data_IF_582688129130
#
_entry.id   IF_582688129130
#
_cell.length_a   1.000
_cell.length_b   1.000
_cell.length_c   1.000
_cell.angle_alpha   90.00
_cell.angle_beta   90.00
_cell.angle_gamma   90.00
#
_symmetry.space_group_name_H-M   'P 1'
#
loop_
_entity.id
_entity.type
_entity.pdbx_description
1 polymer ?
#
# COMPACT_ATOMS: atom_id res chain seq x y z
N UNK A 1 53.95 12.42 -48.64
CA UNK A 1 52.19 12.32 -48.65
C UNK A 1 51.83 11.33 -48.36
N UNK A 2 50.92 11.61 -46.95
CA UNK A 2 50.51 11.38 -45.94
C UNK A 2 49.05 10.99 -46.27
N UNK A 3 47.82 9.96 -46.36
CA UNK A 3 46.38 10.17 -46.37
C UNK A 3 46.09 9.06 -46.30
N UNK A 4 45.52 8.30 -45.23
CA UNK A 4 44.79 7.70 -44.99
C UNK A 4 43.76 8.05 -43.71
N UNK A 5 42.60 8.63 -43.75
CA UNK A 5 41.92 8.87 -43.09
C UNK A 5 41.10 7.60 -41.99
N UNK A 6 40.90 7.61 -41.25
CA UNK A 6 40.36 6.28 -40.35
C UNK A 6 39.26 7.45 -39.36
N UNK A 7 37.81 7.21 -39.66
CA UNK A 7 36.42 7.32 -38.82
C UNK A 7 36.56 6.67 -37.52
N UNK A 8 36.64 6.98 -36.77
CA UNK A 8 36.81 6.73 -35.39
C UNK A 8 36.02 7.80 -34.63
N UNK A 9 34.89 8.17 -34.59
CA UNK A 9 34.25 9.01 -33.24
C UNK A 9 33.09 8.06 -33.66
N UNK A 10 32.31 7.67 -31.99
CA UNK A 10 30.93 7.92 -31.36
C UNK A 10 30.60 6.74 -30.82
N UNK A 11 31.18 6.00 -29.77
CA UNK A 11 31.09 5.34 -28.45
C UNK A 11 31.05 5.85 -27.01
N UNK A 12 32.04 6.87 -27.02
CA UNK A 12 31.91 7.47 -25.62
C UNK A 12 30.93 8.81 -25.18
N UNK A 13 29.96 8.40 -24.85
CA UNK A 13 29.09 9.51 -23.99
C UNK A 13 27.73 9.01 -23.49
N UNK A 14 27.78 7.59 -23.53
CA UNK A 14 26.23 7.59 -22.73
C UNK A 14 26.40 6.92 -21.67
N UNK A 15 27.39 5.96 -21.31
CA UNK A 15 27.99 5.33 -19.97
C UNK A 15 28.42 6.40 -18.99
N UNK A 16 28.69 7.55 -19.48
CA UNK A 16 29.29 8.68 -18.52
C UNK A 16 28.63 9.57 -18.01
N UNK A 17 27.57 9.77 -18.96
CA UNK A 17 25.84 10.93 -18.77
C UNK A 17 25.20 9.88 -17.46
N UNK A 18 24.98 8.44 -18.09
CA UNK A 18 24.22 7.76 -17.28
C UNK A 18 24.68 7.34 -15.64
N UNK A 19 26.26 7.42 -15.25
CA UNK A 19 26.77 7.27 -14.21
C UNK A 19 26.16 8.80 -13.19
N UNK A 20 26.31 9.87 -13.91
CA UNK A 20 26.15 11.35 -13.71
C UNK A 20 24.27 11.52 -12.75
N UNK A 21 23.31 10.57 -13.86
CA UNK A 21 22.35 11.08 -13.70
C UNK A 21 21.72 9.66 -12.41
N UNK A 22 22.37 9.02 -12.14
CA UNK A 22 22.47 7.98 -11.29
C UNK A 22 22.76 8.82 -9.87
N UNK A 23 24.11 9.23 -10.03
CA UNK A 23 24.91 10.09 -8.68
C UNK A 23 23.18 11.36 -8.45
N UNK A 24 22.66 11.49 -9.06
CA UNK A 24 21.79 12.98 -8.88
C UNK A 24 20.47 12.45 -8.37
N UNK A 25 20.54 11.29 -8.34
CA UNK A 25 19.35 11.06 -7.54
C UNK A 25 19.31 10.17 -6.29
N UNK A 26 20.20 9.93 -5.93
CA UNK A 26 21.08 9.46 -4.80
C UNK A 26 20.66 10.09 -3.27
N UNK A 27 19.94 9.54 -2.50
CA UNK A 27 19.90 10.25 -0.88
C UNK A 27 20.80 9.13 0.10
N UNK A 28 21.74 9.91 0.83
CA UNK A 28 22.68 9.31 1.74
C UNK A 28 21.71 9.65 3.06
N UNK A 29 20.34 8.88 3.67
CA UNK A 29 19.76 9.34 4.33
C UNK A 29 20.51 9.00 5.93
N UNK A 30 20.27 9.46 6.86
CA UNK A 30 20.92 9.18 7.80
C UNK A 30 20.20 8.12 8.68
N UNK A 31 20.76 7.18 9.41
CA UNK A 31 20.32 6.38 10.48
C UNK A 31 19.35 6.72 11.46
N UNK A 32 19.38 7.88 12.00
CA UNK A 32 19.02 8.08 12.93
C UNK A 32 17.28 8.33 12.42
N UNK A 33 17.08 9.07 11.20
CA UNK A 33 15.76 9.55 10.74
C UNK A 33 15.43 8.78 9.77
N UNK A 34 15.68 7.45 9.59
CA UNK A 34 14.93 6.64 9.28
C UNK A 34 13.89 6.05 10.25
N UNK A 35 13.41 5.84 11.14
CA UNK A 35 12.45 5.66 12.35
C UNK A 35 12.16 7.20 12.49
N UNK A 36 11.71 8.36 11.86
CA UNK A 36 10.85 9.34 12.25
C UNK A 36 9.45 8.80 13.05
N UNK A 37 9.30 9.49 13.90
CA UNK A 37 8.10 9.38 14.43
C UNK A 37 7.70 10.67 15.12
N UNK A 38 6.42 11.40 14.69
CA UNK A 38 5.92 12.61 14.68
C UNK A 38 4.99 12.51 16.33
N UNK A 39 5.26 13.51 16.90
CA UNK A 39 5.31 13.60 17.95
C UNK A 39 3.37 14.21 18.29
N UNK A 40 3.20 14.99 17.26
CA UNK A 40 1.69 16.16 17.11
C UNK A 40 0.67 15.40 16.11
N UNK A 41 1.28 15.95 15.25
CA UNK A 41 0.12 15.54 13.90
C UNK A 41 0.61 14.37 12.71
N UNK A 42 0.14 13.68 12.24
CA UNK A 42 0.76 12.57 11.01
C UNK A 42 1.34 12.83 9.69
N UNK A 43 2.52 12.69 9.51
CA UNK A 43 3.20 13.33 8.37
C UNK A 43 2.99 11.95 7.47
N UNK A 44 2.56 13.02 6.27
CA UNK A 44 1.77 12.38 4.83
C UNK A 44 2.95 11.89 4.13
N UNK A 45 2.57 10.45 3.35
CA UNK A 45 2.95 10.03 2.06
C UNK A 45 3.55 11.46 1.13
N UNK A 46 3.15 12.75 0.86
CA UNK A 46 3.91 13.53 0.18
C UNK A 46 4.81 14.26 0.98
N UNK A 47 4.64 14.48 2.55
CA UNK A 47 5.62 15.55 2.92
C UNK A 47 6.79 14.58 3.21
N UNK A 48 6.97 13.17 3.38
CA UNK A 48 8.06 12.27 3.57
C UNK A 48 8.45 12.67 2.44
N UNK A 49 8.51 12.26 1.01
CA UNK A 49 8.77 12.27 -0.20
C UNK A 49 9.62 13.54 -0.18
N UNK A 50 8.72 15.05 -0.36
CA UNK A 50 9.29 16.40 -0.31
C UNK A 50 10.47 16.05 0.54
N UNK A 51 10.43 15.87 1.76
CA UNK A 51 11.57 16.08 2.85
C UNK A 51 12.83 15.46 2.41
N UNK A 52 12.52 14.02 1.55
CA UNK A 52 13.86 13.22 1.30
C UNK A 52 14.17 14.27 0.20
N UNK A 53 13.39 14.66 -0.95
CA UNK A 53 14.08 15.38 -1.85
C UNK A 53 14.71 16.70 -1.47
N UNK A 54 14.41 17.65 -0.69
CA UNK A 54 14.75 18.51 -0.22
C UNK A 54 16.22 18.17 0.86
N UNK A 55 16.07 16.83 1.34
CA UNK A 55 17.18 16.65 2.29
C UNK A 55 18.66 16.16 1.74
N UNK A 56 18.32 15.86 0.31
CA UNK A 56 19.07 15.29 -0.79
C UNK A 56 19.74 16.80 -1.66
N UNK A 57 18.95 17.90 -1.70
CA UNK A 57 19.26 19.14 -2.35
C UNK A 57 20.39 20.01 -1.35
N UNK A 58 20.05 19.76 -0.25
CA UNK A 58 20.77 20.00 1.00
C UNK A 58 22.13 19.60 0.88
N UNK A 59 22.48 18.34 0.81
CA UNK A 59 23.77 17.31 0.84
C UNK A 59 24.19 17.89 -0.25
N UNK A 60 23.90 17.91 -1.29
CA UNK A 60 24.85 18.54 -2.36
C UNK A 60 25.19 19.96 -2.31
N UNK A 61 24.54 20.59 -1.47
CA UNK A 61 24.74 22.02 -1.50
C UNK A 61 26.01 22.65 -0.63
N UNK A 62 26.19 20.88 0.43
CA UNK A 62 27.42 20.85 1.68
C UNK A 62 26.75 21.26 3.21
N UNK A 63 27.26 20.85 4.39
CA UNK A 63 27.07 21.37 5.80
C UNK A 63 27.17 22.75 5.88
N UNK A 64 28.30 23.65 5.51
CA UNK A 64 28.57 25.08 5.85
C UNK A 64 27.73 25.69 5.34
N UNK A 65 26.39 25.62 4.64
CA UNK A 65 25.79 26.61 4.77
C UNK A 65 24.42 26.71 5.31
N UNK A 66 23.83 27.66 6.32
CA UNK A 66 22.53 27.58 7.14
C UNK A 66 21.51 27.69 6.81
N UNK A 67 21.48 28.05 4.94
CA UNK A 67 20.15 27.87 4.21
C UNK A 67 20.49 27.24 3.32
N UNK A 68 19.45 26.52 2.20
CA UNK A 68 19.61 25.54 1.67
C UNK A 68 18.63 26.54 0.38
N UNK A 69 19.00 26.57 -0.67
CA UNK A 69 18.03 26.74 -1.92
C UNK A 69 17.91 25.72 -3.26
N UNK A 70 16.69 25.72 -3.33
CA UNK A 70 16.12 24.99 -4.75
C UNK A 70 14.95 25.66 -5.56
N UNK A 71 15.29 25.27 -6.88
CA UNK A 71 13.64 25.92 -7.61
C UNK A 71 12.84 25.10 -7.15
N UNK A 72 11.76 25.48 -6.73
CA UNK A 72 10.57 24.65 -5.89
C UNK A 72 10.11 24.05 -7.42
N UNK A 73 9.97 24.14 -8.63
CA UNK A 73 10.60 22.69 -9.76
C UNK A 73 10.50 21.90 -9.80
N UNK A 74 12.16 22.10 -9.05
CA UNK A 74 12.83 20.99 -8.84
C UNK A 74 12.39 19.96 -8.03
N UNK A 75 12.14 20.44 -6.89
CA UNK A 75 11.64 19.58 -5.96
C UNK A 75 10.36 18.96 -5.92
N UNK A 76 9.45 19.52 -6.86
CA UNK A 76 8.11 19.00 -7.68
C UNK A 76 8.77 18.12 -8.43
N UNK A 77 9.80 18.16 -9.29
CA UNK A 77 10.02 16.83 -10.17
C UNK A 77 10.71 16.04 -10.12
N UNK A 78 11.45 15.76 -8.62
CA UNK A 78 11.37 14.96 -7.90
C UNK A 78 10.46 14.27 -6.46
N UNK A 79 9.62 14.15 -6.80
CA UNK A 79 8.53 13.48 -6.53
C UNK A 79 7.24 13.51 -7.94
N UNK A 80 7.60 13.72 -8.93
CA UNK A 80 6.68 13.50 -10.12
C UNK A 80 5.72 14.58 -9.77
N UNK A 81 5.57 16.05 -10.00
CA UNK A 81 4.99 16.60 -9.37
C UNK A 81 4.28 17.69 -10.63
N UNK A 82 2.93 17.73 -10.69
CA UNK A 82 2.15 18.73 -11.72
C UNK A 82 0.94 19.78 -10.83
N UNK A 83 1.83 20.78 -10.29
CA UNK A 83 0.93 21.86 -9.58
C UNK A 83 1.02 23.01 -9.79
N UNK A 84 0.28 24.51 -10.02
CA UNK A 84 0.47 25.76 -10.06
C UNK A 84 -0.17 25.96 -8.60
N UNK A 85 -0.30 25.05 -7.48
CA UNK A 85 -0.76 25.23 -6.55
C UNK A 85 -0.01 25.40 -5.01
N UNK A 86 0.17 26.32 -5.12
CA UNK A 86 1.49 26.94 -4.11
C UNK A 86 0.98 26.96 -2.68
N UNK A 87 -0.59 27.10 -2.74
CA UNK A 87 -0.85 26.99 -1.06
C UNK A 87 -0.84 25.90 -0.61
N UNK A 88 -0.75 24.83 -1.49
CA UNK A 88 -0.99 23.58 -0.73
C UNK A 88 0.33 22.66 -0.23
N UNK A 89 1.76 23.43 -1.24
CA UNK A 89 3.11 23.53 -0.74
C UNK A 89 3.47 23.89 0.58
N UNK A 90 2.53 25.38 0.90
CA UNK A 90 2.77 26.55 2.32
C UNK A 90 2.60 25.57 3.02
N UNK A 91 1.02 24.70 3.17
CA UNK A 91 0.62 23.50 4.17
C UNK A 91 1.44 22.67 4.06
N UNK A 92 2.50 21.77 3.16
CA UNK A 92 3.10 21.13 3.60
C UNK A 92 4.48 21.70 4.10
N UNK A 93 5.11 22.57 4.20
CA UNK A 93 6.00 23.16 4.97
C UNK A 93 5.94 23.74 6.56
N UNK A 94 4.38 24.14 6.78
CA UNK A 94 3.96 24.70 7.98
C UNK A 94 4.08 23.18 8.68
N UNK A 95 3.25 22.25 7.90
CA UNK A 95 3.54 21.27 8.55
C UNK A 95 4.57 20.52 9.34
N UNK A 96 6.15 20.56 8.17
CA UNK A 96 7.07 20.07 8.51
C UNK A 96 7.71 20.90 9.42
N UNK A 97 7.13 22.04 9.48
CA UNK A 97 8.25 23.54 10.80
C UNK A 97 7.45 23.27 11.94
N UNK A 98 6.19 22.75 12.36
CA UNK A 98 5.52 22.42 13.46
C UNK A 98 5.58 21.09 13.97
N UNK A 99 5.92 20.24 13.08
CA UNK A 99 6.08 18.65 13.30
C UNK A 99 7.28 18.50 14.27
N UNK A 100 7.49 18.35 15.51
CA UNK A 100 8.35 17.68 16.27
C UNK A 100 8.44 16.23 16.41
N UNK A 101 9.48 15.80 16.28
CA UNK A 101 10.20 14.77 15.91
C UNK A 101 11.21 14.51 17.07
N UNK A 102 11.51 13.18 17.64
CA UNK A 102 12.56 12.65 18.72
C UNK A 102 13.22 11.94 17.65
N UNK A 103 15.20 12.32 17.89
CA UNK A 103 15.92 11.87 16.86
C UNK A 103 16.04 10.78 17.78
N UNK A 104 16.39 9.63 17.90
CA UNK A 104 17.01 8.41 17.93
C UNK A 104 17.21 6.86 17.24
N UNK A 105 18.39 6.92 17.47
CA UNK A 105 19.30 5.66 16.76
C UNK A 105 18.21 4.61 17.03
N UNK A 106 17.47 3.45 15.81
CA UNK A 106 16.87 2.16 16.02
C UNK A 106 17.50 1.04 16.31
N UNK A 107 19.07 1.25 16.09
CA UNK A 107 19.88 0.19 16.62
C UNK A 107 20.55 0.17 17.93
N UNK A 108 20.09 -1.06 18.69
CA UNK A 108 20.80 -0.92 19.76
C UNK A 108 22.55 -1.06 19.26
N UNK A 109 23.03 -0.47 20.68
CA UNK A 109 24.64 -0.04 20.52
C UNK A 109 25.24 1.11 19.42
N UNK A 110 24.19 1.82 18.90
CA UNK A 110 24.55 3.37 18.13
C UNK A 110 24.47 4.18 19.19
N UNK A 111 25.16 4.16 20.25
CA UNK A 111 24.85 5.70 20.82
C UNK A 111 23.52 6.08 21.43
N UNK A 112 22.94 5.98 22.57
CA UNK A 112 22.02 6.65 22.95
C UNK A 112 21.98 8.68 23.05
N UNK A 113 21.60 9.08 21.94
CA UNK A 113 21.60 10.31 21.43
C UNK A 113 20.41 10.84 21.32
N UNK A 114 19.47 11.01 22.68
CA UNK A 114 18.16 11.86 22.04
C UNK A 114 18.08 13.72 21.85
N UNK A 115 17.44 13.81 21.10
CA UNK A 115 17.26 15.14 20.74
C UNK A 115 15.56 15.63 20.23
N UNK A 116 15.15 16.83 20.42
CA UNK A 116 14.03 17.01 19.35
C UNK A 116 14.48 17.88 18.32
N UNK A 117 14.15 18.03 17.48
CA UNK A 117 13.72 18.78 16.54
C UNK A 117 12.47 18.87 15.83
N UNK A 118 12.19 20.27 15.22
CA UNK A 118 11.20 20.08 13.94
C UNK A 118 12.06 19.66 13.00
N UNK A 119 11.16 18.52 11.59
CA UNK A 119 11.49 17.93 10.56
C UNK A 119 12.66 19.45 9.33
N UNK A 120 11.72 20.74 9.79
CA UNK A 120 12.39 21.81 9.53
C UNK A 120 12.72 23.03 10.34
N UNK A 121 13.87 23.81 10.13
CA UNK A 121 13.58 24.94 11.19
C UNK A 121 12.90 26.34 10.77
N UNK A 122 12.63 26.33 9.54
CA UNK A 122 12.42 27.40 8.46
C UNK A 122 12.22 27.31 6.50
N UNK A 123 10.95 27.96 6.59
CA UNK A 123 11.19 27.25 4.82
C UNK A 123 10.12 28.90 4.25
N UNK A 124 11.05 29.72 3.14
CA UNK A 124 10.26 30.63 2.48
C UNK A 124 10.25 30.40 1.05
N UNK A 125 9.42 31.01 0.08
CA UNK A 125 9.32 30.83 -0.90
C UNK A 125 9.61 32.49 -1.37
N UNK A 126 10.80 32.43 -2.06
CA UNK A 126 11.27 33.51 -3.02
C UNK A 126 10.61 33.40 -4.48
N UNK A 127 9.84 34.63 -4.48
CA UNK A 127 9.63 34.86 -6.36
C UNK A 127 11.32 35.71 -6.47
N UNK A 128 11.59 34.90 -7.56
CA UNK A 128 12.81 34.78 -8.60
C UNK A 128 12.38 35.12 -10.29
N UNK A 129 12.21 35.95 -10.11
CA UNK A 129 11.69 36.56 -11.98
C UNK A 129 10.76 35.43 -12.35
N UNK A 130 10.39 34.92 -12.71
CA UNK A 130 9.44 33.74 -13.39
C UNK A 130 9.66 32.60 -12.80
N UNK A 131 10.28 32.09 -11.69
CA UNK A 131 10.75 31.14 -11.20
C UNK A 131 10.35 31.34 -9.24
N UNK A 132 9.86 30.46 -8.79
CA UNK A 132 9.60 30.30 -7.37
C UNK A 132 10.37 29.72 -6.67
N UNK A 133 11.59 30.22 -5.73
CA UNK A 133 12.53 29.54 -5.07
C UNK A 133 12.26 29.03 -3.97
N UNK A 134 12.23 27.79 -3.77
CA UNK A 134 12.47 27.72 -2.07
C UNK A 134 13.70 28.00 -1.32
N UNK A 135 13.70 28.65 -0.31
CA UNK A 135 14.53 28.16 0.62
C UNK A 135 14.56 27.73 1.97
N UNK A 136 15.16 26.77 3.04
CA UNK A 136 15.03 26.81 4.17
C UNK A 136 16.05 25.89 5.01
N UNK A 137 16.35 25.54 6.08
CA UNK A 137 16.92 25.09 6.89
C UNK A 137 16.52 24.41 8.06
N UNK A 138 17.83 23.72 8.47
CA UNK A 138 17.46 22.18 9.47
C UNK A 138 17.88 23.25 10.65
N UNK A 139 17.39 22.48 11.51
CA UNK A 139 17.96 23.18 13.34
C UNK A 139 19.38 22.62 13.53
N UNK A 140 19.92 23.14 14.04
CA UNK A 140 21.75 23.23 14.08
C UNK A 140 22.06 22.40 14.76
N UNK A 141 21.46 21.57 16.08
CA UNK A 141 21.86 19.97 16.67
C UNK A 141 21.66 18.76 15.48
N UNK A 142 20.73 19.01 14.71
CA UNK A 142 20.96 17.73 13.59
C UNK A 142 21.44 17.71 12.32
N UNK A 143 22.04 19.14 11.89
CA UNK A 143 22.34 19.82 10.54
C UNK A 143 23.44 19.09 10.00
N UNK A 144 24.65 18.63 11.01
CA UNK A 144 25.72 17.86 10.97
C UNK A 144 25.11 16.22 10.21
N UNK A 145 24.08 15.67 11.41
CA UNK A 145 24.20 14.42 11.28
C UNK A 145 23.00 14.37 9.73
N UNK A 146 22.15 15.17 9.31
CA UNK A 146 21.54 15.02 8.47
C UNK A 146 22.26 15.39 6.96
N UNK A 147 23.26 15.93 7.26
CA UNK A 147 24.43 16.62 6.03
C UNK A 147 25.15 15.67 5.33
N UNK A 148 25.71 15.40 6.37
CA UNK A 148 26.97 14.33 6.25
C UNK A 148 27.56 13.47 7.25
N UNK A 149 26.60 12.52 7.16
CA UNK A 149 25.42 11.14 7.98
C UNK A 149 27.51 10.76 7.38
N UNK A 150 27.71 10.35 9.44
CA UNK A 150 28.87 8.51 8.84
C UNK A 150 28.20 7.64 8.75
N UNK A 151 26.79 7.20 9.16
CA UNK A 151 25.85 6.26 8.96
C UNK A 151 24.36 6.59 8.20
N UNK A 152 24.79 6.10 7.20
CA UNK A 152 23.46 6.24 6.72
C UNK A 152 22.81 5.47 5.42
N UNK A 153 21.96 5.00 5.19
CA UNK A 153 21.25 4.28 3.75
C UNK A 153 21.23 4.86 2.90
N UNK A 154 22.10 4.48 1.72
CA UNK A 154 21.25 4.26 0.29
C UNK A 154 20.57 3.95 -0.44
N UNK A 155 19.39 5.05 -0.84
CA UNK A 155 18.48 4.84 -1.31
C UNK A 155 17.82 5.86 -2.57
N UNK A 156 17.50 4.85 -3.88
CA UNK A 156 17.02 5.86 -4.64
C UNK A 156 15.74 6.85 -4.77
N UNK A 157 15.96 8.07 -4.83
CA UNK A 157 14.61 9.18 -5.04
C UNK A 157 13.54 8.66 -6.54
N UNK A 158 14.23 7.93 -7.18
CA UNK A 158 13.13 6.95 -8.19
C UNK A 158 12.07 6.49 -7.48
N UNK A 159 12.74 5.28 -6.92
CA UNK A 159 12.16 4.61 -6.12
C UNK A 159 11.40 4.70 -5.15
N UNK A 160 11.70 5.65 -4.32
CA UNK A 160 10.94 6.38 -3.38
C UNK A 160 9.70 6.61 -3.85
N UNK A 161 9.77 7.78 -4.87
CA UNK A 161 8.39 8.00 -5.86
C UNK A 161 7.57 7.54 -6.27
N UNK A 162 7.73 5.73 -6.37
CA UNK A 162 6.86 5.16 -7.05
C UNK A 162 6.35 4.18 -5.93
N UNK A 163 6.68 4.50 -4.72
CA UNK A 163 6.07 4.22 -3.34
C UNK A 163 5.11 4.92 -2.94
N UNK A 164 3.90 4.63 -2.33
CA UNK A 164 2.79 5.28 -2.60
C UNK A 164 1.77 5.07 -1.29
N UNK A 165 1.91 4.53 -0.49
CA UNK A 165 1.93 4.36 1.18
C UNK A 165 2.98 4.96 2.15
N UNK A 166 2.74 5.06 3.11
CA UNK A 166 3.50 5.74 4.28
C UNK A 166 4.32 4.55 4.72
N UNK A 167 3.82 3.54 4.84
CA UNK A 167 4.78 2.08 5.34
C UNK A 167 5.28 1.45 4.79
N UNK A 168 5.06 1.67 2.68
CA UNK A 168 5.97 1.12 1.97
C UNK A 168 7.12 1.94 1.79
N UNK A 169 7.03 3.45 2.12
CA UNK A 169 8.32 4.08 2.07
C UNK A 169 8.57 4.17 2.98
N UNK A 170 8.51 3.93 4.33
CA UNK A 170 9.23 3.81 5.54
C UNK A 170 9.80 2.77 5.89
N UNK A 171 9.02 1.74 5.35
CA UNK A 171 9.84 0.35 5.02
C UNK A 171 10.91 -0.41 4.29
N UNK A 172 11.05 0.63 2.78
CA UNK A 172 12.11 0.53 1.59
C UNK A 172 13.44 1.26 2.54
N UNK A 173 12.62 2.73 3.19
CA UNK A 173 13.87 3.63 3.67
C UNK A 173 14.31 2.65 4.77
N UNK A 174 13.80 1.58 5.49
CA UNK A 174 14.60 1.20 6.54
C UNK A 174 15.64 -0.04 6.56
N UNK A 175 15.06 -1.10 5.13
CA UNK A 175 15.84 -2.05 4.42
C UNK A 175 16.63 -1.68 3.62
N UNK A 176 16.81 -0.59 2.94
CA UNK A 176 18.12 0.22 2.31
C UNK A 176 19.17 -0.05 2.68
N UNK A 177 18.74 0.37 4.29
CA UNK A 177 20.07 0.19 5.12
C UNK A 177 20.97 -1.31 5.53
N UNK A 178 19.90 -2.18 5.43
CA UNK A 178 20.27 -3.50 5.83
C UNK A 178 20.52 -4.34 4.27
N UNK A 179 20.32 -3.97 3.26
CA UNK A 179 19.85 -4.62 1.65
C UNK A 179 21.88 -5.37 1.50
N UNK A 180 22.84 -4.54 1.89
CA UNK A 180 24.25 -4.61 1.67
C UNK A 180 24.56 -5.71 3.13
N UNK A 181 23.65 -6.04 4.05
CA UNK A 181 24.42 -6.20 5.69
C UNK A 181 24.67 -7.69 5.25
N UNK A 182 25.86 -8.27 5.69
CA UNK A 182 25.99 -9.82 5.92
C UNK A 182 24.89 -10.47 6.16
N UNK A 183 23.88 -10.04 7.53
CA UNK A 183 22.89 -10.64 7.62
C UNK A 183 21.67 -10.64 6.99
N UNK A 184 21.55 -9.55 6.29
CA UNK A 184 20.51 -8.95 5.47
C UNK A 184 19.12 -9.12 6.60
N UNK A 185 19.42 -8.58 7.47
CA UNK A 185 18.34 -8.48 8.32
C UNK A 185 18.16 -6.85 9.28
N UNK A 186 16.84 -6.41 9.40
CA UNK A 186 16.92 -5.21 10.01
C UNK A 186 17.17 -5.65 11.89
N UNK A 187 17.35 -4.63 12.05
CA UNK A 187 17.07 -4.45 13.92
C UNK A 187 15.88 -5.32 14.06
N UNK A 188 15.70 -6.32 14.68
CA UNK A 188 14.56 -6.98 15.69
C UNK A 188 13.77 -6.00 16.74
N UNK A 189 12.85 -4.99 16.38
CA UNK A 189 11.99 -4.32 17.41
C UNK A 189 10.64 -4.80 17.86
N UNK A 190 10.29 -4.60 18.96
CA UNK A 190 8.86 -4.67 19.42
C UNK A 190 7.99 -4.33 18.27
N UNK A 191 6.37 -4.80 17.86
CA UNK A 191 5.78 -4.71 16.98
C UNK A 191 5.10 -3.22 16.93
N UNK A 192 4.97 -2.84 17.97
CA UNK A 192 4.36 -1.85 18.76
C UNK A 192 5.32 -0.36 18.29
N UNK A 193 6.28 -0.82 18.27
CA UNK A 193 7.89 0.03 18.03
C UNK A 193 7.50 0.47 16.67
N UNK A 194 7.19 -0.55 15.82
CA UNK A 194 6.82 -0.68 14.17
C UNK A 194 5.84 0.64 14.02
N UNK A 195 4.78 0.19 14.62
CA UNK A 195 3.21 0.96 14.01
C UNK A 195 3.33 2.03 14.21
N UNK A 196 3.93 3.13 15.11
CA UNK A 196 3.74 4.73 14.62
C UNK A 196 4.81 5.44 13.71
N UNK A 197 5.82 4.31 13.41
CA UNK A 197 6.81 4.19 12.51
C UNK A 197 6.51 4.26 10.65
N UNK A 198 6.08 2.99 10.63
CA UNK A 198 5.11 2.58 9.87
C UNK A 198 4.07 3.45 8.94
N UNK A 199 3.08 3.76 10.57
CA UNK A 199 1.96 4.34 10.01
C UNK A 199 2.57 6.17 9.83
N UNK A 200 3.55 6.75 10.35
CA UNK A 200 3.88 8.15 10.34
C UNK A 200 2.56 8.74 11.43
N UNK A 201 2.23 7.93 12.31
CA UNK A 201 1.20 8.89 13.01
C UNK A 201 1.94 8.75 14.70
N UNK A 202 1.82 10.16 15.19
CA UNK A 202 1.72 9.55 16.82
C UNK A 202 1.32 8.08 17.32
N UNK A 203 2.25 7.44 18.43
CA UNK A 203 1.45 6.08 18.50
C UNK A 203 0.23 6.58 19.50
N UNK A 204 -1.32 6.11 20.07
CA UNK A 204 -1.69 6.35 20.84
C UNK A 204 -2.92 5.57 21.21
N UNK A 205 -3.43 5.12 22.48
CA UNK A 205 -4.30 4.06 22.84
C UNK A 205 -5.77 4.56 21.76
N UNK A 206 -6.10 4.91 21.21
CA UNK A 206 -6.55 5.08 20.08
C UNK A 206 -6.74 4.49 19.25
N UNK A 207 -5.59 4.42 18.50
CA UNK A 207 -5.20 4.00 17.57
C UNK A 207 -5.71 2.50 16.75
N UNK A 208 -6.27 2.72 15.70
CA UNK A 208 -7.05 1.23 14.74
C UNK A 208 -6.12 0.51 14.62
N UNK A 209 -4.55 0.14 14.92
CA UNK A 209 -3.76 -0.61 15.45
C UNK A 209 -3.22 -1.20 16.37
N UNK A 210 -4.35 -0.99 17.46
CA UNK A 210 -3.53 -1.85 18.54
C UNK A 210 -3.39 -3.17 18.87
N UNK A 211 -4.16 -3.91 17.52
CA UNK A 211 -4.09 -5.33 17.77
C UNK A 211 -3.43 -5.85 16.47
N UNK A 212 -2.04 -6.64 17.02
CA UNK A 212 -1.24 -7.49 15.96
C UNK A 212 -1.51 -7.25 14.24
N UNK A 213 -3.06 -8.18 14.76
CA UNK A 213 -3.61 -8.74 13.58
C UNK A 213 -3.54 -7.59 12.49
N UNK A 214 -4.50 -6.61 13.12
CA UNK A 214 -5.18 -5.57 12.39
C UNK A 214 -3.80 -5.03 11.23
N UNK A 215 -2.85 -4.56 12.67
CA UNK A 215 -1.42 -3.80 11.93
C UNK A 215 -1.11 -4.77 10.84
N UNK A 216 -0.74 -6.19 11.19
CA UNK A 216 -0.15 -7.14 10.17
C UNK A 216 -0.40 -6.85 8.80
N UNK A 217 -2.26 -7.09 9.19
CA UNK A 217 -2.85 -7.02 7.89
C UNK A 217 -2.89 -6.41 6.77
N UNK A 218 -3.15 -4.72 7.72
CA UNK A 218 -3.59 -3.98 6.68
C UNK A 218 -2.44 -2.68 6.46
N UNK A 219 -0.95 -2.69 7.19
CA UNK A 219 0.12 -1.71 7.38
C UNK A 219 0.99 -2.83 7.14
N UNK A 220 1.41 -4.27 7.29
CA UNK A 220 2.88 -4.36 7.54
C UNK A 220 3.31 -5.02 5.94
N UNK A 221 2.09 -6.40 5.57
CA UNK A 221 1.82 -7.35 4.76
C UNK A 221 2.02 -6.71 2.97
N UNK A 222 1.11 -5.39 3.55
CA UNK A 222 0.22 -4.78 2.34
C UNK A 222 1.59 -3.59 2.02
N UNK A 223 2.59 -3.33 2.88
CA UNK A 223 3.83 -2.70 2.77
C UNK A 223 4.87 -3.45 2.32
N UNK A 224 5.36 -4.71 2.90
CA UNK A 224 6.01 -5.79 2.15
C UNK A 224 5.61 -6.01 0.49
N UNK A 225 4.19 -6.52 0.35
CA UNK A 225 3.90 -6.72 -0.84
C UNK A 225 4.08 -5.46 -1.94
N UNK A 226 4.19 -4.68 -1.65
CA UNK A 226 4.67 -3.33 -1.90
C UNK A 226 5.40 -2.84 -2.89
N UNK A 227 6.86 -3.31 -1.90
CA UNK A 227 8.27 -3.23 -1.69
C UNK A 227 8.45 -4.00 -2.81
N UNK A 228 8.27 -5.10 -2.43
CA UNK A 228 8.13 -6.22 -3.34
C UNK A 228 8.27 -6.02 -4.41
N UNK A 229 7.07 -5.53 -4.59
CA UNK A 229 6.22 -5.66 -6.18
C UNK A 229 6.94 -4.21 -7.04
N UNK A 230 7.53 -3.11 -6.17
CA UNK A 230 8.13 -1.97 -7.41
C UNK A 230 9.68 -1.35 -6.63
N UNK A 231 9.95 -2.37 -6.00
CA UNK A 231 11.38 -1.43 -5.76
C UNK A 231 12.56 -2.89 -6.02
N UNK A 232 13.57 -2.39 -6.46
CA UNK A 232 15.16 -3.40 -5.89
C UNK A 232 15.03 -4.02 -4.84
N UNK A 233 14.67 -4.70 -4.53
CA UNK A 233 14.44 -5.13 -3.14
C UNK A 233 13.60 -5.86 -2.82
N UNK A 234 13.87 -7.27 -2.40
CA UNK A 234 13.25 -8.57 -1.65
C UNK A 234 12.90 -8.65 -0.21
N UNK A 235 11.80 -8.24 0.04
CA UNK A 235 11.81 -8.28 1.69
C UNK A 235 10.68 -9.37 2.25
N UNK A 236 11.25 -10.16 3.24
CA UNK A 236 10.17 -10.79 4.13
C UNK A 236 10.20 -10.53 5.42
N UNK A 237 8.77 -10.77 5.97
CA UNK A 237 8.32 -10.17 7.65
C UNK A 237 8.97 -11.68 8.26
N UNK A 238 9.82 -11.56 9.10
CA UNK A 238 9.96 -12.60 10.45
C UNK A 238 9.28 -12.08 11.80
N UNK A 239 8.36 -13.26 12.11
CA UNK A 239 7.70 -12.73 13.16
C UNK A 239 7.93 -13.30 14.40
N UNK A 240 8.47 -12.84 15.49
CA UNK A 240 9.20 -13.17 16.87
C UNK A 240 7.97 -13.73 18.14
N UNK A 241 7.72 -14.36 17.96
CA UNK A 241 6.66 -15.06 18.94
C UNK A 241 7.30 -15.09 20.03
N UNK A 242 6.38 -15.20 21.47
CA UNK A 242 6.44 -15.10 22.58
C UNK A 242 5.11 -15.82 23.24
N UNK A 243 5.03 -17.39 23.62
CA UNK A 243 3.88 -17.86 23.83
C UNK A 243 2.97 -17.86 22.01
N UNK A 244 1.99 -17.49 22.28
CA UNK A 244 0.75 -17.50 21.47
C UNK A 244 0.85 -16.36 20.55
N UNK A 245 1.93 -15.23 21.04
CA UNK A 245 1.72 -13.93 20.92
C UNK A 245 2.83 -13.51 20.02
N UNK A 246 2.67 -12.59 19.05
CA UNK A 246 4.05 -12.12 18.03
C UNK A 246 4.09 -10.91 19.09
N UNK A 247 5.56 -10.76 19.46
CA UNK A 247 6.44 -9.80 20.45
C UNK A 247 7.41 -8.78 19.14
N UNK A 248 7.84 -9.34 18.57
CA UNK A 248 8.65 -8.71 17.66
C UNK A 248 8.42 -9.04 16.17
N UNK A 249 8.81 -7.63 15.40
CA UNK A 249 9.35 -8.18 14.18
C UNK A 249 10.58 -7.66 13.87
N UNK A 250 10.89 -8.39 12.44
CA UNK A 250 12.06 -8.58 11.81
C UNK A 250 12.04 -8.78 10.69
N UNK A 251 12.95 -8.05 9.41
CA UNK A 251 12.59 -8.07 8.44
C UNK A 251 13.69 -8.49 7.73
N UNK A 252 13.77 -9.62 6.95
CA UNK A 252 14.66 -10.00 5.95
C UNK A 252 14.74 -9.18 4.42
N UNK A 253 16.52 -8.69 4.18
CA UNK A 253 16.37 -8.29 3.31
C UNK A 253 17.37 -8.74 2.18
N UNK A 254 17.07 -8.71 1.11
CA UNK A 254 18.35 -9.07 -0.09
C UNK A 254 17.86 -7.75 -1.22
N UNK A 255 19.02 -7.53 -1.98
CA UNK A 255 18.82 -6.85 -3.29
C UNK A 255 18.09 -8.23 -4.33
N UNK A 256 17.39 -7.75 -5.37
CA UNK A 256 16.90 -8.82 -6.28
C UNK A 256 18.23 -8.71 -7.19
N UNK A 257 17.95 -10.51 -8.08
CA UNK A 257 19.77 -10.32 -8.79
C UNK A 257 19.00 -10.03 -9.83
N UNK A 258 17.99 -10.17 -10.51
CA UNK A 258 17.30 -9.38 -11.98
C UNK A 258 15.62 -8.72 -11.77
N UNK A 259 16.52 -7.42 -11.74
CA UNK A 259 16.04 -6.20 -12.06
C UNK A 259 16.70 -4.84 -11.99
N UNK A 260 17.62 -4.43 -12.51
CA UNK A 260 17.20 -2.85 -12.79
C UNK A 260 16.25 -2.81 -13.90
N UNK A 261 15.39 -2.53 -13.05
CA UNK A 261 13.93 -2.19 -13.72
C UNK A 261 14.13 -0.48 -13.40
N UNK A 262 14.60 0.13 -14.32
CA UNK A 262 14.65 1.42 -14.61
C UNK A 262 12.84 1.03 -14.49
N UNK A 263 12.08 2.36 -13.67
CA UNK A 263 11.12 2.85 -14.43
C UNK A 263 10.98 3.50 -15.72
N UNK A 264 10.89 2.33 -16.42
CA UNK A 264 10.22 3.40 -17.82
C UNK A 264 8.58 3.39 -17.91
N UNK A 265 8.37 3.05 -16.66
CA UNK A 265 6.84 3.26 -15.83
C UNK A 265 7.35 4.60 -15.58
N UNK A 266 6.51 5.79 -16.43
CA UNK A 266 6.07 7.15 -16.50
C UNK A 266 5.89 7.00 -14.96
N UNK A 267 6.82 7.71 -13.81
CA UNK A 267 6.13 7.74 -12.63
C UNK A 267 4.83 8.56 -12.58
N UNK A 268 4.16 8.04 -12.12
CA UNK A 268 2.19 8.64 -12.18
C UNK A 268 2.60 9.77 -11.17
N UNK A 269 2.27 11.12 -11.67
CA UNK A 269 2.80 12.33 -10.75
C UNK A 269 1.75 12.53 -10.23
N UNK A 270 2.10 12.77 -8.67
CA UNK A 270 1.45 13.33 -7.63
C UNK A 270 0.64 14.62 -7.82
N UNK A 271 -0.46 14.39 -8.64
CA UNK A 271 -1.34 16.04 -9.20
C UNK A 271 -1.88 16.75 -7.94
N UNK A 272 -0.92 17.28 -7.00
CA UNK A 272 -1.49 18.15 -6.48
C UNK A 272 -3.01 19.89 -6.73
N UNK A 273 -2.93 19.82 -7.84
CA UNK A 273 -3.70 20.44 -8.26
C UNK A 273 -5.17 19.76 -7.79
N UNK A 274 -5.33 18.43 -8.50
CA UNK A 274 -6.35 18.00 -7.98
C UNK A 274 -6.42 17.29 -6.05
N UNK A 275 -5.30 17.42 -5.71
CA UNK A 275 -5.79 17.53 -3.76
C UNK A 275 -6.37 18.60 -3.62
N UNK A 276 -5.74 19.77 -4.30
CA UNK A 276 -5.87 21.27 -3.91
C UNK A 276 -7.47 21.61 -4.18
N UNK A 277 -7.86 20.63 -5.02
CA UNK A 277 -9.39 21.03 -5.91
C UNK A 277 -10.16 20.30 -4.53
N UNK A 278 -9.58 18.95 -4.05
CA UNK A 278 -10.80 18.18 -3.47
C UNK A 278 -10.86 18.75 -1.99
N UNK A 279 -9.22 19.55 -1.30
CA UNK A 279 -9.62 19.73 -0.09
C UNK A 279 -10.73 21.18 -0.34
N UNK A 280 -10.52 22.27 -0.64
CA UNK A 280 -11.53 23.10 -1.17
C UNK A 280 -13.08 22.79 -1.04
N UNK A 281 -13.27 21.32 -2.14
CA UNK A 281 -14.08 20.93 -1.68
C UNK A 281 -14.74 20.08 -0.68
N UNK A 282 -13.69 19.82 0.61
CA UNK A 282 -13.88 19.72 1.90
C UNK A 282 -13.73 18.74 2.11
N UNK A 283 -12.49 18.02 1.47
CA UNK A 283 -12.37 16.75 1.47
C UNK A 283 -10.82 17.02 2.57
N UNK A 284 -10.48 15.92 3.88
CA UNK A 284 -9.38 16.14 4.38
C UNK A 284 -8.25 15.91 3.43
N UNK A 285 -7.06 16.48 3.36
CA UNK A 285 -5.92 16.25 2.73
C UNK A 285 -5.14 14.73 2.26
N UNK A 286 -5.01 14.32 3.69
CA UNK A 286 -5.17 12.55 3.71
C UNK A 286 -5.77 11.70 2.56
N UNK A 287 -7.05 12.27 3.19
CA UNK A 287 -8.40 11.60 2.28
C UNK A 287 -8.23 11.67 0.39
N UNK A 288 -7.85 13.02 0.28
CA UNK A 288 -7.70 13.50 -1.73
C UNK A 288 -6.55 12.67 -1.62
N UNK A 289 -5.30 12.64 -0.76
CA UNK A 289 -3.97 11.74 -1.18
C UNK A 289 -4.23 10.54 -1.40
N UNK A 290 -5.13 10.13 -0.90
CA UNK A 290 -5.59 8.19 -0.99
C UNK A 290 -6.50 7.99 -1.83
N UNK A 291 -7.28 9.22 -2.07
CA UNK A 291 -8.16 8.74 -2.83
C UNK A 291 -7.75 9.23 -4.48
N UNK A 292 -6.49 10.27 -4.73
CA UNK A 292 -5.70 10.06 -5.65
C UNK A 292 -5.03 9.15 -6.42
N UNK A 293 -4.60 8.25 -5.02
CA UNK A 293 -3.46 7.24 -5.44
C UNK A 293 -4.10 5.93 -5.69
N UNK A 294 -5.34 6.05 -5.11
CA UNK A 294 -6.30 4.84 -5.66
C UNK A 294 -7.09 4.98 -6.91
N UNK A 295 -7.46 6.05 -7.81
CA UNK A 295 -8.13 6.02 -8.73
C UNK A 295 -7.53 6.96 -9.66
N UNK A 296 -6.73 7.95 -9.44
CA UNK A 296 -6.09 8.62 -10.36
C UNK A 296 -6.52 9.72 -10.60
N UNK A 297 -5.26 10.44 -11.01
CA UNK A 297 -6.28 12.27 -11.31
C UNK A 297 -7.08 12.53 -11.43
N UNK A 298 -7.37 12.17 -13.50
CA UNK A 298 -8.66 12.14 -13.75
C UNK A 298 -9.55 11.87 -13.39
N UNK A 299 -9.76 10.37 -12.66
CA UNK A 299 -11.13 9.90 -11.96
C UNK A 299 -11.70 10.75 -11.00
N UNK A 300 -10.41 11.26 -10.24
CA UNK A 300 -11.00 12.28 -8.67
C UNK A 300 -11.36 13.74 -9.15
N UNK A 301 -10.57 14.17 -10.34
CA UNK A 301 -11.26 15.47 -10.80
C UNK A 301 -12.47 15.54 -11.57
N UNK A 302 -12.85 14.46 -12.19
CA UNK A 302 -14.06 14.19 -12.79
C UNK A 302 -15.19 14.06 -11.85
N UNK A 303 -15.00 13.14 -10.33
CA UNK A 303 -15.81 13.06 -9.26
C UNK A 303 -16.20 14.26 -8.48
N UNK A 304 -14.82 14.98 -8.32
CA UNK A 304 -14.97 16.59 -8.12
C UNK A 304 -15.96 17.43 -8.78
N UNK A 305 -15.50 17.69 -10.18
CA UNK A 305 -16.76 18.43 -10.96
C UNK A 305 -18.29 17.61 -11.11
N UNK A 306 -18.48 16.49 -10.69
CA UNK A 306 -19.67 16.22 -10.82
C UNK A 306 -20.21 16.46 -9.52
N UNK A 307 -19.76 16.99 -8.43
CA UNK A 307 -19.99 17.22 -6.86
C UNK A 307 -20.16 18.76 -7.16
N UNK A 308 -19.10 18.87 -7.45
CA UNK A 308 -19.24 20.76 -7.74
C UNK A 308 -20.69 21.31 -8.69
N UNK A 309 -21.01 20.77 -9.26
CA UNK A 309 -22.00 20.63 -9.92
C UNK A 309 -23.42 20.47 -9.42
N UNK A 310 -23.48 19.34 -8.89
CA UNK A 310 -24.24 19.22 -7.45
C UNK A 310 -24.76 20.13 -6.88
N UNK A 311 -23.79 20.50 -6.23
CA UNK A 311 -23.78 21.99 -5.29
C UNK A 311 -24.00 22.97 -5.51
N UNK A 312 -23.61 23.14 -7.20
CA UNK A 312 -24.58 24.45 -7.70
C UNK A 312 -25.89 24.58 -8.22
N UNK A 313 -26.91 23.44 -7.88
CA UNK A 313 -27.95 23.32 -8.18
C UNK A 313 -28.85 23.65 -7.00
N UNK A 314 -29.59 24.41 -6.69
CA UNK A 314 -30.57 24.89 -5.99
C UNK A 314 -31.63 24.27 -6.09
N UNK A 315 -32.10 22.78 -6.64
CA UNK A 315 -33.05 22.20 -6.81
C UNK A 315 -32.93 20.64 -6.30
N UNK A 316 -32.23 20.51 -5.51
CA UNK A 316 -31.58 19.30 -4.87
C UNK A 316 -31.26 19.52 -3.38
N UNK A 317 -31.11 18.34 -2.99
CA UNK A 317 -30.73 18.66 -1.51
C UNK A 317 -29.09 18.55 -1.08
N UNK A 318 -28.75 19.38 -0.26
CA UNK A 318 -27.53 19.72 0.02
C UNK A 318 -26.67 18.74 -0.01
N UNK A 319 -25.23 18.66 -0.74
CA UNK A 319 -24.63 16.95 -0.21
C UNK A 319 -23.66 17.50 1.02
N UNK A 320 -24.50 16.59 2.45
CA UNK A 320 -24.33 16.89 3.66
C UNK A 320 -22.42 16.56 3.89
N UNK A 321 -22.49 15.87 3.54
CA UNK A 321 -20.91 14.72 3.28
C UNK A 321 -20.11 14.93 2.22
N UNK A 322 -19.12 15.78 1.57
CA UNK A 322 -18.67 15.99 0.42
C UNK A 322 -17.70 14.62 -0.18
N UNK A 323 -17.02 14.20 1.12
CA UNK A 323 -16.44 13.07 1.27
C UNK A 323 -16.70 11.66 0.52
N UNK A 324 -17.92 11.34 1.43
CA UNK A 324 -19.29 10.10 1.28
C UNK A 324 -19.72 10.13 0.08
N UNK A 325 -19.77 11.11 -0.70
CA UNK A 325 -20.34 11.35 -1.66
C UNK A 325 -19.17 11.23 -3.39
N UNK A 326 -18.10 11.91 -3.01
CA UNK A 326 -16.94 11.57 -3.87
C UNK A 326 -16.85 10.27 -4.16
N UNK A 327 -16.92 9.40 -2.75
CA UNK A 327 -16.27 7.92 -2.70
C UNK A 327 -16.84 7.04 -3.16
N UNK A 328 -18.80 7.94 -3.51
CA UNK A 328 -19.47 6.90 -4.32
C UNK A 328 -19.42 7.16 -5.69
N UNK A 329 -19.29 8.24 -5.92
CA UNK A 329 -19.01 8.55 -7.39
C UNK A 329 -17.67 7.65 -8.10
N UNK A 330 -16.76 7.56 -7.00
CA UNK A 330 -15.50 6.96 -7.78
C UNK A 330 -15.73 5.15 -7.92
N UNK A 331 -16.61 5.24 -6.60
CA UNK A 331 -16.99 3.70 -6.30
C UNK A 331 -17.92 3.06 -7.72
N UNK A 332 -18.91 4.20 -8.29
CA UNK A 332 -19.99 4.08 -9.33
C UNK A 332 -19.06 3.40 -10.37
N UNK A 333 -17.66 3.51 -10.73
CA UNK A 333 -17.40 3.53 -12.10
C UNK A 333 -17.29 4.19 -13.29
N UNK A 334 -18.26 5.93 -12.55
CA UNK A 334 -18.56 6.57 -13.83
C UNK A 334 -17.27 6.90 -14.73
N UNK A 335 -16.18 7.73 -13.51
CA UNK A 335 -15.40 8.18 -13.93
C UNK A 335 -14.05 7.65 -13.17
N UNK A 336 -13.22 7.20 -14.52
CA UNK A 336 -12.20 6.13 -13.52
C UNK A 336 -12.29 4.61 -14.16
N UNK A 337 -12.09 4.60 -16.06
CA UNK A 337 -11.16 3.44 -16.15
C UNK A 337 -10.77 3.96 -17.26
N UNK A 338 -9.51 4.58 -17.59
CA UNK A 338 -9.31 4.11 -18.78
C UNK A 338 -8.55 2.11 -19.14
N UNK A 339 -9.43 1.95 -19.63
CA UNK A 339 -9.44 0.07 -19.99
C UNK A 339 -7.87 0.65 -20.85
N UNK A 340 -6.92 0.44 -19.85
CA UNK A 340 -5.76 -0.15 -20.33
C UNK A 340 -6.38 -1.09 -21.79
N UNK A 341 -5.81 -1.50 -22.62
CA UNK A 341 -5.94 -2.27 -23.42
C UNK A 341 -4.76 -3.59 -23.06
N UNK A 342 -4.86 -3.81 -21.75
CA UNK A 342 -4.77 -5.16 -21.62
C UNK A 342 -5.77 -5.90 -21.72
N UNK A 343 -5.95 -6.57 -23.16
CA UNK A 343 -6.70 -8.00 -23.34
C UNK A 343 -6.80 -8.59 -21.75
N UNK A 344 -8.82 -7.28 -21.66
CA UNK A 344 -9.49 -8.34 -20.38
C UNK A 344 -9.39 -10.12 -20.83
N UNK A 345 -8.72 -10.70 -20.05
CA UNK A 345 -8.60 -12.49 -19.71
C UNK A 345 -9.75 -12.63 -20.21
N UNK A 346 -10.65 -13.15 -21.15
CA UNK A 346 -11.62 -13.60 -22.00
C UNK A 346 -12.59 -13.88 -20.65
N UNK A 347 -13.65 -13.12 -20.19
CA UNK A 347 -14.59 -13.61 -19.41
C UNK A 347 -15.35 -14.84 -19.74
N UNK A 348 -14.80 -15.83 -19.47
CA UNK A 348 -14.73 -17.11 -19.44
C UNK A 348 -16.48 -18.23 -19.30
N UNK A 349 -17.56 -16.91 -18.86
CA UNK A 349 -18.86 -17.17 -18.69
C UNK A 349 -19.67 -15.99 -19.35
N UNK A 350 -20.28 -16.36 -20.56
CA UNK A 350 -21.31 -15.63 -21.51
C UNK A 350 -22.57 -15.08 -21.12
N UNK A 351 -23.00 -15.83 -19.69
CA UNK A 351 -24.46 -15.39 -19.45
C UNK A 351 -24.52 -15.23 -17.78
N UNK A 352 -25.60 -14.27 -17.39
CA UNK A 352 -25.62 -14.12 -16.28
C UNK A 352 -25.93 -15.50 -15.52
N UNK A 353 -26.98 -16.74 -16.32
CA UNK A 353 -27.14 -17.33 -15.75
C UNK A 353 -25.90 -18.48 -14.99
N UNK A 354 -24.74 -18.73 -16.21
CA UNK A 354 -23.73 -18.92 -15.70
C UNK A 354 -23.25 -18.33 -14.75
N UNK A 355 -23.03 -17.41 -14.54
CA UNK A 355 -21.99 -16.71 -13.39
C UNK A 355 -23.05 -16.88 -12.14
N UNK A 356 -24.50 -17.27 -12.22
CA UNK A 356 -25.17 -17.49 -10.77
C UNK A 356 -24.58 -18.75 -10.23
N UNK A 357 -24.55 -20.22 -11.18
CA UNK A 357 -24.16 -21.16 -11.11
C UNK A 357 -23.13 -21.29 -10.49
N UNK A 358 -22.05 -20.84 -10.95
CA UNK A 358 -20.68 -20.39 -10.28
C UNK A 358 -20.32 -20.20 -9.09
N UNK A 359 -21.00 -18.94 -8.74
CA UNK A 359 -21.68 -18.54 -7.49
C UNK A 359 -22.05 -19.67 -6.20
N UNK A 360 -23.48 -20.07 -6.90
CA UNK A 360 -23.74 -21.05 -6.25
C UNK A 360 -22.67 -22.60 -5.63
N UNK A 361 -22.12 -22.73 -6.60
CA UNK A 361 -20.96 -24.24 -6.62
C UNK A 361 -19.64 -23.52 -5.65
N UNK A 362 -19.20 -22.38 -5.68
CA UNK A 362 -18.52 -21.50 -5.22
C UNK A 362 -19.19 -21.63 -3.52
N UNK A 363 -19.94 -21.21 -3.22
CA UNK A 363 -20.76 -21.15 -1.78
C UNK A 363 -20.66 -22.57 -1.13
N UNK A 364 -21.15 -23.63 -2.25
CA UNK A 364 -21.15 -25.15 -1.72
C UNK A 364 -19.59 -25.09 -1.25
N UNK A 365 -18.61 -25.27 -2.13
CA UNK A 365 -17.29 -25.45 -1.42
C UNK A 365 -16.82 -24.59 -0.31
N UNK A 366 -17.35 -23.51 0.14
CA UNK A 366 -17.00 -22.71 1.14
C UNK A 366 -17.56 -23.39 2.57
N UNK A 367 -18.99 -23.73 2.25
CA UNK A 367 -19.41 -24.46 3.07
C UNK A 367 -19.12 -25.95 3.41
N UNK A 368 -18.08 -26.92 2.59
CA UNK A 368 -17.56 -28.39 2.71
C UNK A 368 -16.60 -27.98 3.73
N UNK A 369 -15.73 -26.41 3.26
CA UNK A 369 -14.31 -26.15 3.94
C UNK A 369 -14.76 -25.93 5.24
N UNK A 370 -15.77 -25.34 5.71
CA UNK A 370 -15.99 -24.88 7.02
C UNK A 370 -16.79 -26.06 7.48
N UNK A 371 -16.95 -27.11 7.43
CA UNK A 371 -17.33 -28.25 7.68
C UNK A 371 -16.38 -29.39 7.87
N UNK A 372 -15.34 -29.10 6.78
CA UNK A 372 -13.95 -29.94 7.23
C UNK A 372 -13.44 -29.38 8.22
N UNK A 373 -12.99 -28.16 8.24
CA UNK A 373 -12.42 -27.29 9.54
C UNK A 373 -12.72 -27.18 10.75
N UNK A 374 -14.30 -26.95 10.77
CA UNK A 374 -15.41 -28.11 12.32
C UNK A 374 -14.78 -29.05 12.51
N UNK A 375 -14.67 -30.19 11.75
CA UNK A 375 -14.76 -31.50 12.26
C UNK A 375 -13.40 -31.66 12.76
N UNK A 376 -12.38 -31.18 12.25
CA UNK A 376 -11.33 -31.40 12.51
C UNK A 376 -10.26 -30.78 13.69
N UNK A 377 -11.31 -29.72 14.36
CA UNK A 377 -11.10 -29.26 15.68
C UNK A 377 -11.33 -30.39 16.73
N UNK A 378 -10.56 -29.84 17.75
CA UNK A 378 -10.31 -31.64 18.92
C UNK A 378 -11.86 -30.75 19.67
N UNK A 379 -12.63 -31.83 19.98
CA UNK A 379 -13.76 -31.99 20.83
C UNK A 379 -14.26 -30.45 22.02
N UNK A 380 -13.09 -30.25 22.50
CA UNK A 380 -13.50 -29.14 23.24
C UNK A 380 -13.74 -27.83 22.68
N UNK A 381 -12.83 -27.49 21.31
CA UNK A 381 -12.69 -26.31 20.55
C UNK A 381 -14.24 -26.45 20.09
N UNK A 382 -14.51 -27.53 19.23
CA UNK A 382 -15.94 -27.37 18.51
C UNK A 382 -16.86 -27.28 19.48
N UNK A 383 -17.30 -27.57 20.68
CA UNK A 383 -17.77 -27.46 22.67
C UNK A 383 -18.19 -25.60 22.62
N UNK A 384 -16.66 -25.05 22.46
CA UNK A 384 -16.55 -23.59 22.82
C UNK A 384 -17.13 -22.33 21.64
N UNK A 385 -17.09 -23.62 20.29
CA UNK A 385 -17.99 -22.78 19.00
C UNK A 385 -19.54 -22.74 19.02
N UNK A 386 -19.91 -23.65 19.45
CA UNK A 386 -20.86 -24.44 19.90
C UNK A 386 -21.98 -23.60 20.95
N UNK A 387 -21.25 -22.92 21.96
CA UNK A 387 -21.27 -22.36 23.30
C UNK A 387 -20.98 -20.73 22.69
N UNK A 388 -20.43 -20.15 22.12
CA UNK A 388 -20.51 -19.03 21.60
C UNK A 388 -21.69 -18.46 20.67
N UNK A 389 -21.73 -19.68 19.48
CA UNK A 389 -23.19 -19.11 18.77
C UNK A 389 -24.32 -19.24 19.24
N UNK A 390 -24.10 -19.86 20.52
CA UNK A 390 -25.54 -19.80 21.30
C UNK A 390 -25.88 -18.01 22.14
N UNK A 391 -24.14 -17.61 22.57
CA UNK A 391 -24.60 -16.35 23.25
C UNK A 391 -24.43 -15.22 22.40
N UNK A 392 -23.95 -15.32 21.06
CA UNK A 392 -23.77 -14.09 20.33
C UNK A 392 -24.61 -14.08 18.99
N UNK A 393 -24.88 -15.12 18.33
CA UNK A 393 -25.20 -15.27 17.21
C UNK A 393 -26.68 -15.92 16.99
N UNK A 394 -27.38 -16.42 18.17
CA UNK A 394 -28.61 -17.05 17.76
C UNK A 394 -29.85 -16.21 18.02
N UNK A 395 -30.71 -15.54 17.39
CA UNK A 395 -31.39 -14.37 17.09
C UNK A 395 -32.36 -14.81 18.11
N UNK A 396 -32.60 -13.26 18.54
CA UNK A 396 -33.64 -13.38 19.76
C UNK A 396 -35.18 -13.79 19.07
N UNK A 397 -35.44 -14.03 17.81
CA UNK A 397 -36.62 -14.65 17.09
C UNK A 397 -36.96 -16.00 16.59
N UNK A 398 -38.34 -16.04 16.87
CA UNK A 398 -38.58 -17.35 17.86
C UNK A 398 -38.53 -18.81 16.61
N UNK A 399 -38.53 -18.82 15.27
CA UNK A 399 -38.28 -20.17 14.67
C UNK A 399 -37.17 -20.93 14.70
N UNK A 400 -35.55 -20.30 14.77
CA UNK A 400 -34.37 -20.79 14.83
C UNK A 400 -34.23 -21.31 16.46
N UNK A 401 -34.32 -20.62 17.00
CA UNK A 401 -34.22 -20.64 18.90
C UNK A 401 -34.87 -22.41 19.13
N UNK A 402 -36.59 -22.68 18.09
CA UNK A 402 -37.28 -23.67 18.74
C UNK A 402 -36.54 -24.82 17.90
N UNK A 403 -35.73 -24.41 16.70
CA UNK A 403 -35.62 -25.85 16.52
C UNK A 403 -33.80 -25.81 17.29
N UNK A 404 -33.29 -25.29 16.95
CA UNK A 404 -32.00 -25.60 17.69
C UNK A 404 -32.24 -26.16 19.21
N UNK A 405 -33.68 -25.76 19.87
CA UNK A 405 -33.39 -26.44 21.23
C UNK A 405 -34.49 -27.92 21.08
N UNK A 406 -34.94 -28.20 19.68
CA UNK A 406 -35.41 -29.54 19.85
C UNK A 406 -34.68 -30.46 19.11
N UNK A 407 -33.54 -30.17 18.02
CA UNK A 407 -32.69 -30.82 17.37
C UNK A 407 -31.18 -30.41 16.70
N UNK A 408 -30.61 -29.82 18.15
CA UNK A 408 -29.07 -28.78 17.76
C UNK A 408 -28.83 -28.70 16.43
N UNK A 409 -27.59 -28.24 16.58
CA UNK A 409 -26.74 -28.15 15.28
C UNK A 409 -26.96 -29.03 13.81
N UNK A 410 -27.62 -30.24 14.48
CA UNK A 410 -27.69 -31.37 13.36
C UNK A 410 -29.41 -31.00 12.26
N UNK A 411 -29.76 -29.71 12.57
CA UNK A 411 -30.69 -29.12 12.08
C UNK A 411 -30.22 -28.40 10.65
N UNK A 412 -30.26 -28.69 9.56
CA UNK A 412 -30.20 -28.12 8.42
C UNK A 412 -30.23 -26.78 8.36
N UNK A 413 -31.34 -26.32 8.96
CA UNK A 413 -31.71 -24.28 8.99
C UNK A 413 -30.51 -24.00 10.05
N UNK A 414 -30.13 -24.62 11.25
CA UNK A 414 -29.46 -24.27 12.35
C UNK A 414 -28.25 -24.25 11.98
N UNK A 415 -27.61 -25.84 11.41
CA UNK A 415 -26.28 -25.46 10.54
C UNK A 415 -25.85 -24.64 9.76
N UNK A 416 -26.92 -24.47 9.16
CA UNK A 416 -26.40 -23.34 7.85
C UNK A 416 -26.08 -21.94 8.61
N UNK A 417 -26.90 -21.52 9.59
CA UNK A 417 -26.72 -20.14 10.19
C UNK A 417 -25.28 -20.70 11.32
N UNK A 418 -24.87 -21.27 11.72
CA UNK A 418 -23.90 -21.89 12.66
C UNK A 418 -22.56 -21.92 11.83
N UNK A 419 -22.86 -22.32 10.56
CA UNK A 419 -21.38 -22.00 9.67
C UNK A 419 -21.18 -20.97 8.98
N UNK A 420 -22.48 -20.27 8.72
CA UNK A 420 -22.77 -18.66 8.40
C UNK A 420 -22.00 -17.55 9.40
N UNK A 421 -21.96 -18.37 10.39
CA UNK A 421 -21.06 -17.40 12.57
C UNK A 421 -19.65 -18.00 12.33
N UNK A 422 -19.22 -18.90 11.91
CA UNK A 422 -18.28 -19.31 12.03
C UNK A 422 -17.37 -18.99 10.70
N UNK A 423 -18.10 -18.88 9.34
CA UNK A 423 -17.36 -18.41 8.40
C UNK A 423 -17.29 -16.68 8.91
N UNK A 424 -18.55 -16.28 9.54
CA UNK A 424 -17.87 -14.64 9.73
C UNK A 424 -16.77 -14.48 10.69
N UNK A 425 -16.30 -15.06 11.74
CA UNK A 425 -15.92 -15.63 12.70
C UNK A 425 -14.51 -16.04 12.28
N UNK A 426 -13.85 -16.92 11.18
CA UNK A 426 -12.78 -17.46 11.07
C UNK A 426 -12.38 -16.83 9.69
N UNK A 427 -13.39 -15.63 8.50
CA UNK A 427 -12.94 -15.15 7.54
C UNK A 427 -13.46 -13.57 7.06
N UNK A 428 -13.29 -13.45 6.71
CA UNK A 428 -13.06 -11.74 6.32
C UNK A 428 -14.39 -11.26 6.24
N UNK A 429 -15.24 -9.95 6.29
CA UNK A 429 -16.32 -9.67 5.87
C UNK A 429 -16.59 -9.50 4.64
N UNK A 430 -17.61 -10.36 4.21
CA UNK A 430 -18.20 -10.33 2.56
C UNK A 430 -17.55 -11.41 2.05
N UNK A 431 -16.75 -12.81 2.95
CA UNK A 431 -16.71 -13.65 2.15
C UNK A 431 -17.45 -14.72 1.31
N UNK A 432 -19.08 -14.14 1.53
CA UNK A 432 -20.31 -14.32 0.67
C UNK A 432 -20.44 -14.21 -0.64
N UNK A 433 -19.42 -13.26 -0.89
CA UNK A 433 -19.08 -12.52 -2.47
C UNK A 433 -17.87 -13.11 -3.01
N UNK A 434 -18.18 -13.70 -3.96
CA UNK A 434 -17.16 -14.43 -4.49
C UNK A 434 -15.89 -12.77 -5.51
N UNK A 435 -14.98 -12.95 -5.53
CA UNK A 435 -13.99 -12.39 -6.46
C UNK A 435 -14.74 -12.48 -7.60
N UNK A 436 -14.24 -11.65 -8.90
CA UNK A 436 -14.90 -12.20 -10.15
C UNK A 436 -13.19 -12.91 -10.64
N UNK A 437 -11.69 -13.03 -10.21
CA UNK A 437 -11.44 -14.03 -10.28
C UNK A 437 -11.49 -15.56 -9.53
N UNK A 438 -11.89 -15.52 -8.59
CA UNK A 438 -12.32 -16.91 -8.24
C UNK A 438 -13.38 -17.32 -8.85
N UNK A 439 -14.50 -16.57 -9.69
CA UNK A 439 -15.40 -17.21 -10.71
C UNK A 439 -14.39 -17.52 -11.39
N UNK A 440 -13.34 -16.93 -11.86
CA UNK A 440 -12.72 -17.10 -13.24
C UNK A 440 -12.05 -18.65 -12.83
N UNK A 441 -11.30 -18.77 -11.65
CA UNK A 441 -10.91 -20.44 -11.37
C UNK A 441 -11.62 -21.56 -11.42
N UNK A 442 -13.24 -20.99 -10.60
CA UNK A 442 -13.88 -22.29 -10.70
C UNK A 442 -14.40 -22.75 -12.16
N UNK A 443 -14.62 -21.57 -12.93
CA UNK A 443 -14.79 -21.81 -14.56
C UNK A 443 -13.94 -22.65 -15.19
N UNK A 444 -12.93 -22.52 -14.81
CA UNK A 444 -11.26 -23.37 -15.60
C UNK A 444 -11.57 -24.06 -15.05
N UNK A 445 -11.93 -24.57 -13.82
CA UNK A 445 -11.94 -26.01 -13.14
C UNK A 445 -13.03 -26.74 -13.58
N UNK A 446 -14.94 -26.38 -13.70
CA UNK A 446 -15.21 -26.38 -14.37
C UNK A 446 -15.82 -27.26 -16.05
N UNK A 447 -14.61 -26.20 -16.55
CA UNK A 447 -14.60 -26.77 -17.88
C UNK A 447 -13.32 -27.70 -17.79
N UNK A 448 -12.90 -27.84 -17.30
CA UNK A 448 -11.52 -29.33 -17.13
C UNK A 448 -12.28 -30.17 -16.85
N UNK A 449 -13.46 -30.02 -15.91
CA UNK A 449 -14.36 -31.58 -15.48
C UNK A 449 -14.97 -31.85 -16.36
N UNK A 450 -15.52 -30.98 -17.15
CA UNK A 450 -16.61 -31.25 -18.11
C UNK A 450 -15.45 -31.97 -19.26
N UNK A 451 -14.62 -31.75 -19.98
CA UNK A 451 -13.36 -31.97 -20.96
C UNK A 451 -13.53 -33.62 -20.41
N UNK A 452 -13.06 -33.45 -18.97
CA UNK A 452 -12.40 -35.08 -18.29
C UNK A 452 -13.96 -36.64 -18.55
N UNK A 453 -15.31 -35.67 -18.65
CA UNK A 453 -16.32 -36.23 -17.79
C UNK A 453 -16.65 -36.57 -19.34
N UNK A 454 -16.16 -35.86 -20.49
CA UNK A 454 -16.23 -36.17 -22.28
C UNK A 454 -15.75 -37.45 -22.52
N UNK A 455 -14.22 -36.98 -22.31
CA UNK A 455 -13.23 -37.62 -22.62
C UNK A 455 -13.57 -39.55 -21.95
N UNK A 456 -13.85 -39.39 -20.35
CA UNK A 456 -14.41 -40.58 -20.10
C UNK A 456 -15.72 -41.11 -20.97
N UNK A 457 -16.74 -40.56 -21.51
CA UNK A 457 -17.83 -40.86 -22.25
C UNK A 457 -17.77 -41.36 -23.34
N UNK A 458 -16.36 -40.62 -24.21
CA UNK A 458 -15.77 -41.09 -25.35
C UNK A 458 -15.25 -42.28 -25.53
N UNK A 459 -14.79 -42.60 -24.51
CA UNK A 459 -13.59 -43.38 -23.89
C UNK A 459 -14.64 -45.18 -23.54
N UNK A 460 -16.04 -44.70 -22.93
CA UNK A 460 -16.73 -45.55 -22.72
C UNK A 460 -17.52 -46.29 -23.62
N UNK A 461 -18.05 -45.38 -24.56
CA UNK A 461 -18.50 -45.69 -26.06
C UNK A 461 -17.33 -46.19 -27.29
N UNK A 462 -15.80 -45.75 -26.90
CA UNK A 462 -15.46 -46.85 -28.03
C UNK A 462 -15.05 -48.17 -27.23
N UNK A 463 -14.98 -48.33 -25.99
CA UNK A 463 -14.80 -49.71 -25.35
C UNK A 463 -16.23 -50.29 -25.79
N UNK A 464 -17.02 -50.11 -25.56
CA UNK A 464 -18.70 -50.84 -26.00
C UNK A 464 -18.74 -51.14 -27.49
N UNK A 465 -18.14 -50.05 -28.48
CA UNK A 465 -18.19 -50.31 -30.05
C UNK A 465 -16.88 -51.00 -30.43
N UNK A 466 -16.12 -51.48 -29.09
CA UNK A 466 -15.04 -52.46 -29.56
C UNK A 466 -15.14 -54.00 -29.34
N UNK A 467 -16.71 -54.29 -28.60
CA UNK A 467 -16.87 -55.38 -27.87
C UNK A 467 -17.95 -56.14 -28.75
N UNK A 468 -18.41 -55.86 -29.87
CA UNK A 468 -19.47 -56.61 -30.85
C UNK A 468 -18.40 -57.56 -31.64
N UNK A 469 -17.29 -58.40 -31.27
CA UNK A 469 -17.58 -60.18 -31.50
C UNK A 469 -17.14 -60.44 -33.17
N UNK A 470 -16.49 -61.37 -33.39
CA UNK A 470 -15.68 -61.58 -34.72
C UNK A 470 -16.78 -62.43 -35.61
#
# INVERSE_FOLDING_TARGET
MLDTHTESKRVIDSSRKLNVVEQVMLLRKPVNTLAIVPKSEKITVTARKIYNVMLQYAQKQGVEKDCYRARLADIATGIDFRSNNTELIKKYFRQMATTGVEWQSPTLGEGAHWSISALIAHAELIQHGNELVLEWSYAPNIKQELLDPQRFAKMSLQVLATLNTMASVVLYEICCRYADNPSGLTARQPWAWWRPVLTGAPDSATSAYQEYKIFNRDVVKKAVKKVNEVTDLEIDLIEHKMGRSVQDLQFKVKRKLTQLVRPDRQIEPVDLKTIGMAIKAGLPQERAERLLLKYGARALDDALAVMNERQLRPNMEPVRIPEKYVVTILQSGQFGMEKSSSSVANMVYDTKAERMKLIERFMTQKRAELYAMFQEMSVDDQQKWIVKFEEEALPSSGVIRKTYQSKGIASPIVRHTFFKYLGNSVWEDGWEKPTDFELLDLAILSKNEQQEVDLRQTKKVRIDIGMTKP
#
